data_IF_368047325104
#
_entry.id   IF_368047325104
#
_cell.length_a   1.000
_cell.length_b   1.000
_cell.length_c   1.000
_cell.angle_alpha   90.00
_cell.angle_beta   90.00
_cell.angle_gamma   90.00
#
_symmetry.space_group_name_H-M   'P 1'
#
loop_
_entity.id
_entity.type
_entity.pdbx_description
1 polymer ?
#
# COMPACT_ATOMS: atom_id res chain seq x y z
N UNK A 1 5.40 0.39 8.94
CA UNK A 1 5.59 -0.38 8.20
C UNK A 1 5.81 -0.02 7.04
N UNK A 2 7.39 -0.26 6.88
CA UNK A 2 8.04 0.98 6.25
C UNK A 2 7.88 0.62 4.35
N UNK A 3 7.09 -0.67 4.39
CA UNK A 3 6.80 -0.68 2.62
C UNK A 3 6.06 0.20 2.02
N UNK A 4 4.91 0.37 2.78
CA UNK A 4 4.38 1.47 2.46
C UNK A 4 4.67 2.92 1.60
N UNK A 5 5.47 3.64 2.95
CA UNK A 5 6.25 4.79 2.50
C UNK A 5 7.22 4.62 2.19
N UNK A 6 8.19 3.56 1.60
CA UNK A 6 9.04 2.93 0.06
C UNK A 6 8.28 3.41 -0.78
N UNK A 7 7.06 2.91 -1.11
CA UNK A 7 6.57 3.28 -2.36
C UNK A 7 5.93 4.81 -2.68
N UNK A 8 5.36 5.04 -1.50
CA UNK A 8 5.05 6.73 -1.51
C UNK A 8 6.36 7.54 -1.64
N UNK A 9 7.56 7.51 -1.43
CA UNK A 9 8.38 8.17 -1.30
C UNK A 9 9.09 7.77 -3.10
N UNK A 10 9.15 6.30 -3.78
CA UNK A 10 9.55 6.57 -5.26
C UNK A 10 8.28 7.23 -5.98
N UNK A 11 7.27 7.18 -5.88
CA UNK A 11 6.21 7.56 -6.48
C UNK A 11 6.38 9.48 -6.78
N UNK A 12 6.71 9.50 -5.13
CA UNK A 12 7.16 11.07 -5.76
C UNK A 12 8.77 11.47 -6.19
N UNK A 13 10.16 10.73 -5.95
CA UNK A 13 11.25 10.72 -6.69
C UNK A 13 10.79 10.59 -8.32
N UNK A 14 9.55 9.95 -8.72
CA UNK A 14 9.31 10.02 -10.25
C UNK A 14 8.27 10.61 -10.51
N UNK A 15 8.45 11.75 -9.98
CA UNK A 15 7.18 13.11 -10.26
C UNK A 15 5.56 12.94 -9.98
N UNK A 16 5.42 12.39 -9.29
CA UNK A 16 3.57 12.07 -8.65
C UNK A 16 3.86 13.35 -7.30
N UNK A 17 3.33 14.49 -7.61
CA UNK A 17 3.34 15.24 -6.48
C UNK A 17 2.65 14.68 -5.24
N UNK A 18 3.06 15.48 -4.03
CA UNK A 18 2.90 14.47 -2.57
C UNK A 18 1.26 15.04 -2.22
N UNK A 19 1.01 16.33 -2.47
CA UNK A 19 -0.88 16.34 -2.24
C UNK A 19 -1.79 15.37 -3.03
N UNK A 20 -1.52 14.62 -4.05
CA UNK A 20 -2.02 13.71 -4.59
C UNK A 20 -1.79 12.17 -3.51
N UNK A 21 -1.29 12.19 -2.93
CA UNK A 21 -0.76 10.90 -2.39
C UNK A 21 -0.64 10.65 -0.97
N UNK A 22 -1.69 9.47 -0.79
CA UNK A 22 -1.36 9.12 1.00
C UNK A 22 -1.41 7.93 1.18
N UNK A 23 -0.16 7.43 2.46
CA UNK A 23 0.36 5.96 2.60
C UNK A 23 -0.52 5.61 4.07
N UNK A 24 -0.74 4.24 4.02
CA UNK A 24 -1.12 3.62 5.60
C UNK A 24 -0.77 2.80 5.89
N UNK A 25 0.29 2.19 6.72
CA UNK A 25 0.60 0.98 6.93
C UNK A 25 -0.77 0.27 7.98
N UNK A 26 -1.06 -0.77 7.39
CA UNK A 26 -2.12 -1.45 8.40
C UNK A 26 -1.94 -2.45 9.01
N UNK A 27 -0.16 -2.86 8.88
CA UNK A 27 -0.23 -4.42 10.22
C UNK A 27 -1.14 -5.59 9.35
N UNK A 28 -1.48 -6.18 10.51
CA UNK A 28 -2.39 -7.13 10.62
C UNK A 28 -3.93 -7.07 10.11
N UNK A 29 -3.91 -5.91 10.18
CA UNK A 29 -6.06 -5.66 10.36
C UNK A 29 -6.55 -5.62 9.08
N UNK A 30 -5.83 -5.59 7.84
CA UNK A 30 -6.31 -5.85 6.83
C UNK A 30 -5.91 -6.99 6.20
N UNK A 31 -5.46 -8.32 6.58
CA UNK A 31 -4.86 -9.46 6.23
C UNK A 31 -6.18 -10.07 5.16
N UNK A 32 -5.37 -10.07 3.52
CA UNK A 32 -5.94 -10.93 2.74
C UNK A 32 -6.55 -12.33 3.38
N UNK A 33 -5.53 -13.26 3.78
CA UNK A 33 -5.71 -14.22 4.81
C UNK A 33 -5.67 -14.03 6.27
N UNK A 34 -6.66 -13.97 7.27
CA UNK A 34 -6.81 -13.86 8.57
C UNK A 34 -6.04 -14.72 9.35
N UNK A 35 -6.11 -15.97 8.94
CA UNK A 35 -5.37 -17.04 9.25
C UNK A 35 -5.06 -17.96 8.49
N UNK A 36 -3.55 -18.00 7.96
CA UNK A 36 -3.00 -18.69 6.51
C UNK A 36 -2.69 -19.89 7.42
N UNK A 37 -2.87 -21.12 6.36
CA UNK A 37 -2.82 -22.21 6.55
C UNK A 37 -1.78 -22.65 5.75
N UNK A 38 -0.82 -21.88 4.74
CA UNK A 38 0.19 -21.83 3.92
C UNK A 38 1.05 -20.69 4.14
N UNK A 39 2.21 -20.98 3.81
CA UNK A 39 3.62 -19.91 3.25
C UNK A 39 2.90 -19.26 2.73
N UNK A 40 2.45 -19.75 1.38
CA UNK A 40 2.00 -19.15 0.28
C UNK A 40 0.99 -18.05 0.81
N UNK A 41 0.41 -18.56 1.41
CA UNK A 41 -1.19 -17.59 1.97
C UNK A 41 -0.33 -16.15 3.06
N UNK A 42 0.04 -16.81 3.75
CA UNK A 42 1.45 -15.86 4.70
C UNK A 42 2.14 -14.82 3.80
N UNK A 43 2.65 -15.29 2.83
CA UNK A 43 3.26 -14.29 2.03
C UNK A 43 2.24 -13.02 0.89
N UNK A 44 1.15 -13.58 1.00
CA UNK A 44 0.14 -12.88 0.42
C UNK A 44 -0.26 -12.05 1.31
N UNK A 45 -0.19 -11.92 2.19
CA UNK A 45 -0.68 -10.86 3.27
C UNK A 45 0.78 -9.82 3.39
N UNK A 46 1.58 -10.20 2.95
CA UNK A 46 2.54 -9.00 2.33
C UNK A 46 3.00 -8.23 1.52
N UNK A 47 1.41 -7.24 1.13
CA UNK A 47 1.79 -6.73 -0.16
C UNK A 47 1.10 -5.49 0.21
N UNK A 48 1.34 -4.57 -0.57
CA UNK A 48 1.01 -3.26 -0.65
C UNK A 48 -0.03 -3.04 -1.92
N UNK A 49 -1.27 -2.67 -1.73
CA UNK A 49 -2.49 -2.19 -2.64
C UNK A 49 -2.28 -0.30 -2.72
N UNK A 50 -2.50 -0.05 -4.14
CA UNK A 50 -2.60 1.22 -4.30
C UNK A 50 -4.16 1.13 -5.03
N UNK A 51 -4.63 2.22 -4.15
CA UNK A 51 -6.25 2.77 -4.69
C UNK A 51 -6.54 3.98 -5.36
N UNK A 52 -6.82 3.86 -6.73
CA UNK A 52 -7.22 5.30 -7.34
C UNK A 52 -8.23 5.51 -6.60
N UNK A 53 -8.12 7.35 -5.73
CA UNK A 53 -9.49 7.70 -5.54
C UNK A 53 -10.29 8.44 -6.51
N UNK A 54 -10.19 9.00 -7.24
CA UNK A 54 -10.68 9.95 -8.68
C UNK A 54 -10.06 10.92 -9.64
N UNK A 55 -10.66 11.89 -9.70
CA UNK A 55 -9.68 12.56 -10.27
C UNK A 55 -9.52 13.92 -9.59
N UNK A 56 -8.59 14.87 -10.03
CA UNK A 56 -8.94 16.49 -9.28
C UNK A 56 -8.77 16.85 -9.96
N UNK A 57 -10.49 17.30 -10.10
CA UNK A 57 -11.02 18.57 -11.30
C UNK A 57 -10.47 19.77 -11.04
N UNK A 58 -10.49 20.42 -11.21
CA UNK A 58 -9.99 22.11 -10.77
C UNK A 58 -10.95 22.88 -10.36
#
# INVERSE_FOLDING_TARGET
NRRANSIYNFLIENGIDSNRLEWKGYGNWYMAFPNPQTPAQARQNRRVSVKVLGRIDD
#
